data_IF_729376773309
#
_entry.id   IF_729376773309
#
_cell.length_a   1.000
_cell.length_b   1.000
_cell.length_c   1.000
_cell.angle_alpha   90.00
_cell.angle_beta   90.00
_cell.angle_gamma   90.00
#
_symmetry.space_group_name_H-M   'P 1'
#
loop_
_entity.id
_entity.type
_entity.pdbx_description
1 polymer ?
#
# COMPACT_ATOMS: atom_id res chain seq x y z
N UNK A 1 10.35 4.45 -11.68
CA UNK A 1 9.98 3.56 -10.34
C UNK A 1 8.59 3.18 -10.37
N UNK A 2 8.47 2.08 -10.22
CA UNK A 2 6.54 1.74 -9.78
C UNK A 2 6.24 2.80 -9.57
N UNK A 3 4.64 2.83 -9.98
CA UNK A 3 4.14 4.11 -9.39
C UNK A 3 2.94 3.17 -8.94
N UNK A 4 2.76 3.41 -7.34
CA UNK A 4 1.96 2.76 -6.18
C UNK A 4 1.02 3.94 -6.03
N UNK A 5 -0.38 3.83 -6.70
CA UNK A 5 -1.36 4.21 -5.89
C UNK A 5 -2.10 4.35 -4.53
N UNK A 6 -2.02 5.33 -4.15
CA UNK A 6 -2.67 5.41 -2.46
C UNK A 6 -3.55 6.37 -2.38
N UNK A 7 -5.03 5.93 -1.81
CA UNK A 7 -6.39 6.56 -1.53
C UNK A 7 -6.51 6.19 -0.33
N UNK A 8 -7.07 7.48 0.60
CA UNK A 8 -7.82 7.68 2.25
C UNK A 8 -8.72 7.88 2.03
N UNK A 9 -9.97 6.79 2.50
CA UNK A 9 -11.42 7.11 2.97
C UNK A 9 -11.33 7.34 4.01
N UNK A 10 -12.75 8.32 4.68
CA UNK A 10 -13.00 8.34 5.72
C UNK A 10 -14.82 7.55 5.59
N UNK A 11 -14.84 6.63 6.72
CA UNK A 11 -16.27 6.38 6.59
C UNK A 11 -16.65 6.70 8.49
N UNK A 12 -17.67 6.59 8.76
CA UNK A 12 -18.39 6.96 10.14
C UNK A 12 -17.69 6.20 11.37
N UNK A 13 -16.93 4.77 11.21
CA UNK A 13 -16.38 4.26 12.05
C UNK A 13 -15.29 3.76 11.92
N UNK A 14 -14.51 4.17 10.43
CA UNK A 14 -13.47 3.63 10.50
C UNK A 14 -12.77 4.57 9.59
N UNK A 15 -10.96 4.89 9.33
CA UNK A 15 -10.54 5.35 7.73
C UNK A 15 -10.31 3.83 6.95
N UNK A 16 -10.18 3.51 5.90
CA UNK A 16 -9.81 2.84 5.26
C UNK A 16 -8.65 3.21 3.69
N UNK A 17 -7.26 3.00 3.71
CA UNK A 17 -6.44 3.08 3.21
C UNK A 17 -6.74 1.82 2.03
N UNK A 18 -6.85 2.16 0.47
CA UNK A 18 -6.18 1.27 -0.36
C UNK A 18 -4.73 1.54 -1.31
N UNK A 19 -4.23 0.77 -1.34
CA UNK A 19 -3.07 1.07 -2.17
C UNK A 19 -2.59 -0.08 -3.30
N UNK A 20 -2.73 0.67 -4.84
CA UNK A 20 -2.25 -0.84 -5.82
C UNK A 20 -0.80 -1.12 -5.46
N UNK A 21 -0.52 -2.24 -5.58
CA UNK A 21 0.20 -2.85 -5.88
C UNK A 21 0.33 -4.28 -6.74
N UNK A 22 -0.33 -4.06 -8.07
CA UNK A 22 -0.28 -5.24 -8.76
C UNK A 22 1.06 -6.01 -9.02
N UNK A 23 0.92 -7.80 -8.84
CA UNK A 23 1.90 -8.29 -9.51
C UNK A 23 3.11 -8.81 -8.00
N UNK A 24 3.23 -8.19 -7.18
CA UNK A 24 3.65 -8.79 -6.21
C UNK A 24 3.15 -9.53 -5.41
N UNK A 25 3.70 -10.62 -4.44
CA UNK A 25 3.38 -11.15 -3.80
C UNK A 25 3.09 -10.95 -2.28
N UNK A 26 1.98 -10.99 -1.41
CA UNK A 26 1.76 -10.40 -0.36
C UNK A 26 2.33 -10.09 0.64
N UNK A 27 3.45 -11.42 0.53
CA UNK A 27 4.60 -11.39 1.80
C UNK A 27 5.84 -10.61 1.39
N UNK A 28 5.81 -10.09 0.55
CA UNK A 28 6.94 -8.77 -0.44
C UNK A 28 6.27 -7.51 -0.22
N UNK A 29 5.28 -7.11 0.60
CA UNK A 29 4.72 -5.95 0.41
C UNK A 29 5.04 -5.53 2.18
N UNK A 30 5.55 -4.67 2.56
CA UNK A 30 5.85 -4.57 3.84
C UNK A 30 4.66 -3.24 3.94
N UNK A 31 4.10 -3.05 5.62
CA UNK A 31 3.18 -2.05 5.90
C UNK A 31 4.00 -1.92 7.68
N UNK A 32 3.79 -0.66 7.59
CA UNK A 32 4.04 -0.38 9.13
C UNK A 32 3.70 0.87 9.29
N UNK A 33 3.23 0.98 10.70
CA UNK A 33 2.82 2.32 11.59
C UNK A 33 4.16 3.27 12.24
N UNK A 34 4.61 3.80 12.19
CA UNK A 34 5.22 4.75 12.76
C UNK A 34 4.68 5.97 13.17
N UNK A 35 4.87 7.00 14.10
CA UNK A 35 4.70 8.24 13.99
C UNK A 35 3.17 8.71 14.19
N UNK A 36 2.24 7.83 13.73
CA UNK A 36 0.96 7.85 12.88
C UNK A 36 1.41 7.92 11.56
N UNK A 37 2.68 7.87 10.97
CA UNK A 37 2.32 7.84 9.45
C UNK A 37 2.48 6.02 8.81
N UNK A 38 1.53 5.77 8.39
CA UNK A 38 1.11 5.00 7.66
C UNK A 38 1.97 4.78 6.50
N UNK A 39 3.21 3.66 6.11
CA UNK A 39 4.04 3.33 4.80
C UNK A 39 3.80 2.47 4.48
N UNK A 40 3.86 2.02 2.91
CA UNK A 40 3.69 0.79 2.48
C UNK A 40 4.75 0.68 1.57
N UNK A 41 5.61 -0.16 1.48
CA UNK A 41 6.46 -0.25 0.50
C UNK A 41 6.43 -1.94 0.01
N UNK A 42 6.79 -1.47 -1.10
CA UNK A 42 7.04 -3.01 -2.37
C UNK A 42 7.96 -2.89 -3.37
N UNK A 43 9.08 -4.29 -3.32
CA UNK A 43 9.98 -4.14 -4.37
C UNK A 43 9.27 -4.97 -5.59
N UNK A 44 9.27 -4.14 -7.35
CA UNK A 44 9.01 -4.73 -7.96
C UNK A 44 10.33 -5.49 -8.85
N UNK A 45 10.46 -6.28 -8.55
CA UNK A 45 11.42 -7.39 -9.29
C UNK A 45 11.23 -7.22 -10.55
N UNK A 46 12.40 -7.36 -11.87
CA UNK A 46 12.35 -7.36 -12.96
C UNK A 46 12.68 -9.40 -13.12
N UNK A 47 11.49 -9.60 -13.86
CA UNK A 47 11.95 -10.63 -14.37
C UNK A 47 12.90 -10.80 -15.41
N UNK A 48 14.50 -11.23 -15.04
CA UNK A 48 15.52 -11.23 -15.66
C UNK A 48 15.35 -11.69 -17.25
N UNK A 49 15.29 -11.14 -18.01
CA UNK A 49 15.16 -11.02 -19.82
C UNK A 49 16.50 -11.49 -20.12
N UNK A 50 17.52 -12.15 -19.07
CA UNK A 50 18.37 -12.67 -19.66
C UNK A 50 18.91 -14.33 -19.25
N UNK A 51 17.81 -14.54 -18.30
CA UNK A 51 18.54 -16.00 -17.81
C UNK A 51 17.08 -17.40 -19.21
N UNK A 52 16.49 -16.31 -20.16
CA UNK A 52 16.19 -17.49 -21.31
C UNK A 52 16.94 -17.02 -22.52
N UNK A 53 17.48 -17.36 -23.41
CA UNK A 53 18.25 -17.04 -24.30
C UNK A 53 16.99 -16.58 -25.54
N UNK A 54 15.72 -17.51 -25.72
CA UNK A 54 14.97 -17.61 -26.04
C UNK A 54 13.55 -16.47 -26.26
N UNK A 55 13.74 -15.45 -25.09
CA UNK A 55 12.88 -14.56 -24.83
C UNK A 55 13.67 -12.83 -25.90
N UNK A 56 12.29 -12.43 -26.50
CA UNK A 56 12.86 -11.35 -27.01
C UNK A 56 11.30 -10.11 -26.43
N UNK A 57 12.04 -9.25 -25.75
CA UNK A 57 11.07 -7.86 -25.20
C UNK A 57 10.92 -6.81 -26.06
N UNK A 58 9.76 -6.90 -26.82
CA UNK A 58 9.59 -5.48 -28.32
C UNK A 58 9.86 -4.31 -27.30
N UNK A 59 8.79 -4.29 -26.47
CA UNK A 59 7.88 -3.01 -25.65
C UNK A 59 8.17 -3.68 -24.11
N UNK A 60 8.46 -2.72 -23.34
CA UNK A 60 7.99 -2.51 -22.15
C UNK A 60 7.79 -1.41 -21.63
N UNK A 61 6.78 -1.22 -20.60
CA UNK A 61 6.02 0.08 -19.89
C UNK A 61 6.17 -0.42 -18.52
N UNK A 62 6.32 -1.44 -17.58
CA UNK A 62 6.75 -1.82 -16.52
C UNK A 62 8.11 -1.42 -16.39
N UNK A 63 8.05 -0.75 -14.64
CA UNK A 63 8.93 -0.54 -14.41
C UNK A 63 9.54 -1.27 -13.30
N UNK A 64 10.64 -1.28 -13.03
CA UNK A 64 10.79 -2.06 -11.96
C UNK A 64 11.67 -1.86 -10.72
N UNK A 65 12.16 -1.76 -9.57
CA UNK A 65 12.59 -1.15 -8.28
C UNK A 65 11.24 -1.00 -7.25
N UNK A 66 11.76 -0.74 -6.29
CA UNK A 66 11.09 -0.37 -5.34
C UNK A 66 10.36 0.93 -5.18
N UNK A 67 8.99 0.34 -4.79
CA UNK A 67 8.31 1.77 -4.57
C UNK A 67 8.43 2.15 -2.90
N UNK A 68 7.30 3.40 -2.46
CA UNK A 68 6.90 3.38 -1.34
C UNK A 68 6.17 4.32 -1.42
N UNK A 69 5.26 4.42 -0.40
CA UNK A 69 4.05 5.44 -0.49
C UNK A 69 3.87 5.50 1.12
N UNK A 70 4.12 6.97 1.78
CA UNK A 70 3.15 7.02 2.88
C UNK A 70 2.20 8.17 3.34
N UNK A 71 1.60 8.24 4.30
CA UNK A 71 0.15 8.59 4.45
C UNK A 71 0.40 8.89 5.91
N UNK A 72 0.04 10.47 6.31
CA UNK A 72 -0.28 10.88 7.90
C UNK A 72 -1.65 10.28 7.92
N UNK A 73 -1.90 9.41 9.01
CA UNK A 73 -3.29 8.83 9.82
C UNK A 73 -3.81 9.98 10.59
N UNK A 74 -5.25 10.08 10.72
CA UNK A 74 -5.47 11.24 11.77
C UNK A 74 -5.45 10.57 13.27
N UNK A 75 -5.49 11.54 13.98
CA UNK A 75 -4.97 11.07 15.21
C UNK A 75 -5.85 10.04 16.01
N UNK A 76 -7.41 10.24 15.74
CA UNK A 76 -8.32 9.66 16.21
C UNK A 76 -8.53 7.81 15.97
N UNK A 77 -7.40 7.27 15.71
CA UNK A 77 -7.64 5.77 15.55
C UNK A 77 -6.82 5.08 16.36
N UNK A 78 -7.70 3.73 16.30
CA UNK A 78 -7.19 2.30 17.05
C UNK A 78 -6.36 1.78 16.22
N UNK A 79 -4.63 2.52 16.68
CA UNK A 79 -4.01 1.24 15.93
C UNK A 79 -3.27 0.04 16.15
N UNK A 80 -3.86 -0.20 17.11
CA UNK A 80 -3.68 -1.46 17.99
C UNK A 80 -4.58 -2.72 16.65
N UNK A 81 -5.69 -2.28 16.10
CA UNK A 81 -6.97 -3.17 15.79
C UNK A 81 -6.82 -2.42 14.11
N UNK A 82 -5.66 -2.56 13.62
CA UNK A 82 -5.51 -2.07 11.86
C UNK A 82 -5.65 -3.73 11.85
N UNK A 83 -6.53 -4.02 10.85
CA UNK A 83 -6.49 -4.93 9.46
C UNK A 83 -5.83 -4.76 8.34
N UNK A 84 -5.83 -5.67 7.13
CA UNK A 84 -5.45 -5.63 5.54
C UNK A 84 -5.57 -6.64 5.06
N UNK A 85 -6.07 -6.34 4.28
CA UNK A 85 -6.61 -7.83 2.81
C UNK A 85 -5.71 -6.94 1.70
N UNK A 86 -4.99 -8.22 1.08
CA UNK A 86 -4.72 -8.30 -0.33
C UNK A 86 -5.44 -9.07 -1.08
N UNK A 87 -5.60 -8.38 -2.36
CA UNK A 87 -6.95 -9.23 -3.19
C UNK A 87 -6.33 -8.72 -4.56
N UNK A 88 -6.45 -9.08 -5.63
CA UNK A 88 -6.27 -8.97 -7.02
C UNK A 88 -5.59 -7.51 -7.11
N UNK A 89 -3.95 -7.72 -6.47
CA UNK A 89 -3.13 -6.45 -6.58
C UNK A 89 -3.56 -5.14 -6.39
N UNK A 90 -4.59 -5.11 -5.13
CA UNK A 90 -4.77 -4.00 -4.27
C UNK A 90 -4.51 -4.35 -2.87
N UNK A 91 -4.03 -4.00 -2.03
CA UNK A 91 -3.80 -3.94 -0.49
C UNK A 91 -4.83 -2.91 0.20
N UNK A 92 -5.68 -3.49 0.87
CA UNK A 92 -6.75 -2.66 1.52
C UNK A 92 -6.56 -2.45 3.11
N UNK A 93 -6.11 -1.60 3.73
CA UNK A 93 -5.89 -1.07 4.88
C UNK A 93 -7.16 -0.65 5.75
N UNK A 94 -7.63 -1.18 6.88
CA UNK A 94 -8.45 -1.10 7.88
C UNK A 94 -8.44 -0.34 8.96
N UNK A 95 -8.74 0.97 9.67
CA UNK A 95 -8.04 1.62 10.36
C UNK A 95 -9.51 2.01 11.43
N UNK A 96 -9.81 1.69 12.30
CA UNK A 96 -11.12 1.49 13.49
C UNK A 96 -10.50 3.09 13.85
N UNK A 97 -11.79 4.01 13.72
CA UNK A 97 -11.57 5.06 14.77
C UNK A 97 -11.91 4.66 16.45
N UNK A 98 -10.93 5.69 17.10
CA UNK A 98 -10.81 4.98 19.08
C UNK A 98 -12.74 5.49 19.30
N UNK A 99 -13.30 6.87 18.71
CA UNK A 99 -14.67 7.37 18.82
C UNK A 99 -15.40 7.45 17.31
N UNK A 100 -16.19 7.01 16.60
CA UNK A 100 -16.92 7.07 15.91
C UNK A 100 -17.71 8.44 15.41
N UNK A 101 -17.44 9.60 16.60
CA UNK A 101 -18.06 10.58 16.87
C UNK A 101 -17.22 11.63 16.99
N UNK A 102 -15.51 11.84 16.90
CA UNK A 102 -14.41 12.29 17.18
C UNK A 102 -13.88 12.73 15.80
N UNK A 103 -13.80 14.52 15.45
CA UNK A 103 -13.73 14.62 14.09
C UNK A 103 -12.44 14.77 13.94
N UNK A 104 -11.94 13.89 12.50
CA UNK A 104 -10.62 14.03 11.84
C UNK A 104 -9.75 15.23 12.05
N UNK A 105 -8.65 15.17 12.65
CA UNK A 105 -7.93 15.69 12.51
C UNK A 105 -6.13 15.63 11.87
N UNK A 106 -6.42 15.99 11.10
CA UNK A 106 -4.83 15.76 10.11
C UNK A 106 -3.99 17.49 10.94
N UNK A 107 -2.81 16.82 11.56
CA UNK A 107 -1.69 17.28 11.48
C UNK A 107 -0.90 18.20 10.27
#
# INVERSE_FOLDING_TARGET
TPQMKMELREYDKNYQVSVEVPGIPKEEIKLSVDGGVLTVSAEHKEQRSGENKEEHIHFSERSYGCSSRSIRLPRNISAEQIEAVYQNGVLTIEIPKIDPKAASNFI
#
